data_IF_438947960328
#
_entry.id   IF_438947960328
#
_cell.length_a   1.000
_cell.length_b   1.000
_cell.length_c   1.000
_cell.angle_alpha   90.00
_cell.angle_beta   90.00
_cell.angle_gamma   90.00
#
_symmetry.space_group_name_H-M   'P 1'
#
loop_
_entity.id
_entity.type
_entity.pdbx_description
1 polymer ?
#
# COMPACT_ATOMS: atom_id res chain seq x y z
N UNK A 1 -5.34 6.16 -48.45
CA UNK A 1 -4.20 6.22 -47.50
C UNK A 1 -3.57 7.25 -47.08
N UNK A 2 -4.29 7.51 -45.86
CA UNK A 2 -3.07 8.26 -44.88
C UNK A 2 -3.32 7.98 -43.58
N UNK A 3 -1.99 7.84 -43.25
CA UNK A 3 -1.78 6.82 -41.65
C UNK A 3 -2.34 7.36 -40.45
N UNK A 4 -3.45 6.69 -39.65
CA UNK A 4 -3.78 7.33 -38.62
C UNK A 4 -2.88 6.71 -37.81
N UNK A 5 -1.96 7.81 -37.39
CA UNK A 5 -0.80 7.30 -36.76
C UNK A 5 -1.45 7.16 -35.10
N UNK A 6 -2.80 6.47 -34.64
CA UNK A 6 -2.68 6.15 -33.19
C UNK A 6 -1.58 5.95 -32.38
N UNK A 7 -1.40 6.92 -31.99
CA UNK A 7 -0.52 7.04 -30.41
C UNK A 7 -1.29 6.22 -29.49
N UNK A 8 -1.42 5.14 -29.03
CA UNK A 8 -2.27 4.76 -28.33
C UNK A 8 -1.17 4.56 -27.23
N UNK A 9 -1.55 5.83 -26.35
CA UNK A 9 -1.21 5.88 -25.24
C UNK A 9 -0.72 4.86 -24.36
N UNK A 10 0.26 4.20 -24.41
CA UNK A 10 0.44 3.13 -23.71
C UNK A 10 0.15 3.06 -22.51
N UNK A 11 -1.20 2.71 -21.82
CA UNK A 11 -1.57 2.69 -20.84
C UNK A 11 -0.57 2.52 -19.45
N UNK A 12 0.20 2.90 -18.94
CA UNK A 12 1.11 2.78 -17.86
C UNK A 12 0.70 1.57 -16.86
N UNK A 13 1.72 1.06 -16.16
CA UNK A 13 1.05 -0.24 -14.92
C UNK A 13 1.28 1.05 -13.92
N UNK A 14 0.40 0.85 -12.54
CA UNK A 14 0.83 1.45 -11.52
C UNK A 14 2.23 1.60 -11.00
N UNK A 15 2.42 2.09 -10.17
CA UNK A 15 3.83 1.74 -9.11
C UNK A 15 3.15 1.54 -7.87
N UNK A 16 3.72 0.78 -7.04
CA UNK A 16 4.02 0.69 -5.30
C UNK A 16 4.61 1.44 -4.92
N UNK A 17 4.40 2.27 -4.22
CA UNK A 17 5.23 3.61 -3.14
C UNK A 17 4.91 3.09 -1.83
N UNK A 18 6.33 2.91 -1.47
CA UNK A 18 6.77 2.72 -0.11
C UNK A 18 6.80 3.84 0.57
N UNK A 19 6.23 4.50 1.50
CA UNK A 19 6.60 5.65 2.14
C UNK A 19 6.95 5.20 3.10
N UNK A 20 8.27 5.88 3.91
CA UNK A 20 9.38 5.54 5.03
C UNK A 20 9.57 7.31 5.25
N UNK A 21 9.49 7.33 6.76
CA UNK A 21 9.96 8.36 7.54
C UNK A 21 10.37 7.90 8.87
N UNK A 22 11.35 9.13 9.27
CA UNK A 22 11.34 8.69 11.23
C UNK A 22 10.00 8.89 11.96
N UNK A 23 10.17 8.61 13.11
CA UNK A 23 9.22 8.70 13.66
C UNK A 23 8.71 10.27 13.97
N UNK A 24 7.35 10.40 14.22
CA UNK A 24 6.54 11.45 14.12
C UNK A 24 6.66 12.64 13.13
N UNK A 25 7.02 12.27 12.04
CA UNK A 25 7.44 13.03 10.67
C UNK A 25 6.02 13.21 9.90
N UNK A 26 4.65 12.82 10.20
CA UNK A 26 3.69 13.43 9.66
C UNK A 26 2.83 12.31 8.48
N UNK A 27 3.62 11.18 8.09
CA UNK A 27 3.58 10.25 6.46
C UNK A 27 2.03 10.16 6.80
N UNK A 28 1.50 9.65 7.55
CA UNK A 28 0.09 9.52 7.35
C UNK A 28 -0.36 10.73 7.36
N UNK A 29 -0.61 11.77 7.35
CA UNK A 29 -0.97 13.29 6.87
C UNK A 29 -0.30 13.19 5.75
N UNK A 30 0.77 13.43 5.14
CA UNK A 30 1.34 13.57 3.63
C UNK A 30 0.54 12.28 2.84
N UNK A 31 0.41 10.91 3.33
CA UNK A 31 -0.15 9.90 2.38
C UNK A 31 -1.90 9.74 1.92
N UNK A 32 -2.53 10.97 3.22
CA UNK A 32 -3.74 11.50 3.08
C UNK A 32 -3.93 12.43 2.12
N UNK A 33 -3.32 13.37 1.82
CA UNK A 33 -3.48 14.95 1.31
C UNK A 33 -2.63 14.29 -0.11
N UNK A 34 -1.72 13.34 -0.52
CA UNK A 34 -1.72 12.93 -1.62
C UNK A 34 -2.28 12.58 -2.52
N UNK A 35 -3.73 11.31 -1.90
CA UNK A 35 -4.92 10.66 -2.21
C UNK A 35 -5.77 11.48 -2.42
N UNK A 36 -5.72 12.74 -1.41
CA UNK A 36 -6.80 13.41 -2.25
C UNK A 36 -6.70 14.35 -3.21
N UNK A 37 -5.58 14.71 -3.61
CA UNK A 37 -5.25 15.95 -4.46
C UNK A 37 -4.63 14.94 -5.39
N UNK A 38 -4.33 13.90 -5.81
CA UNK A 38 -4.26 13.06 -7.07
C UNK A 38 -5.47 11.80 -7.37
N UNK A 39 -5.97 11.43 -8.24
CA UNK A 39 -6.88 10.96 -8.43
C UNK A 39 -6.60 9.35 -8.91
N UNK A 40 -5.46 9.48 -9.19
CA UNK A 40 -4.63 8.36 -9.94
C UNK A 40 -3.71 7.76 -8.94
N UNK A 41 -3.96 8.26 -7.22
CA UNK A 41 -3.07 7.38 -6.31
C UNK A 41 -4.01 6.85 -5.36
N UNK A 42 -3.81 5.77 -4.64
CA UNK A 42 -4.50 5.54 -3.55
C UNK A 42 -3.90 4.96 -2.53
N UNK A 43 -4.70 4.47 -1.53
CA UNK A 43 -3.73 3.87 -0.39
C UNK A 43 -4.37 2.77 -0.35
N UNK A 44 -3.09 1.66 0.02
CA UNK A 44 -3.53 -0.02 0.52
C UNK A 44 -4.23 -0.25 1.77
N UNK A 45 -5.38 -0.26 1.71
CA UNK A 45 -6.14 -0.51 3.18
C UNK A 45 -5.22 -2.17 3.20
N UNK A 46 -4.76 -2.14 4.49
CA UNK A 46 -4.14 -3.41 4.99
C UNK A 46 -5.66 -3.96 5.73
N UNK A 47 -5.25 -5.48 5.73
CA UNK A 47 -6.03 -6.53 6.51
C UNK A 47 -5.56 -6.27 7.72
N UNK A 48 -6.27 -6.45 9.25
CA UNK A 48 -5.57 -6.39 10.43
C UNK A 48 -6.57 -7.46 11.19
N UNK A 49 -5.81 -8.32 12.00
CA UNK A 49 -6.75 -9.04 13.30
C UNK A 49 -6.67 -8.53 14.59
N UNK A 50 -6.12 -6.91 14.62
CA UNK A 50 -6.43 -6.34 15.99
C UNK A 50 -7.97 -5.76 15.87
N UNK A 51 -8.70 -5.47 17.04
CA UNK A 51 -9.61 -5.42 17.40
C UNK A 51 -9.94 -3.55 16.73
N UNK A 52 -10.91 -3.14 16.26
CA UNK A 52 -11.11 -1.72 15.61
C UNK A 52 -11.30 -1.24 17.18
N UNK A 53 -10.47 0.06 16.82
CA UNK A 53 -10.74 1.54 18.01
C UNK A 53 -11.35 2.28 17.46
N UNK A 54 -12.18 2.92 19.15
CA UNK A 54 -13.30 4.26 18.62
C UNK A 54 -12.34 5.37 17.68
N UNK A 55 -13.24 5.56 16.86
CA UNK A 55 -12.99 6.02 15.49
C UNK A 55 -12.46 5.34 14.29
N UNK A 56 -12.15 4.38 14.31
CA UNK A 56 -11.15 3.57 12.60
C UNK A 56 -12.97 3.32 12.23
N UNK A 57 -12.56 3.10 10.59
CA UNK A 57 -13.96 2.58 9.93
C UNK A 57 -13.14 1.48 9.01
N UNK A 58 -13.70 0.22 9.46
CA UNK A 58 -13.52 -0.81 8.42
C UNK A 58 -13.75 -0.32 6.82
N UNK A 59 -12.88 -1.03 6.14
CA UNK A 59 -12.37 -1.15 4.97
C UNK A 59 -11.61 0.38 4.40
N UNK A 60 -11.93 1.74 5.10
CA UNK A 60 -11.05 3.07 5.56
C UNK A 60 -9.71 2.83 6.01
N UNK A 61 -10.18 2.40 7.46
CA UNK A 61 -8.55 2.25 7.98
C UNK A 61 -7.69 1.11 7.81
N UNK A 62 -8.64 -0.16 7.95
CA UNK A 62 -8.32 -1.54 7.69
C UNK A 62 -9.09 -2.17 7.47
N UNK A 63 -9.09 -3.34 7.11
CA UNK A 63 -10.10 -4.40 7.04
C UNK A 63 -9.74 -5.66 7.94
N UNK A 64 -10.74 -5.39 9.12
CA UNK A 64 -10.59 -6.03 10.04
C UNK A 64 -10.87 -7.52 10.41
N UNK A 65 -10.24 -8.41 10.61
CA UNK A 65 -10.72 -9.42 10.32
C UNK A 65 -10.53 -10.48 11.51
N UNK A 66 -10.97 -11.47 11.09
CA UNK A 66 -10.35 -12.63 12.20
C UNK A 66 -9.40 -13.56 12.11
N UNK A 67 -8.21 -13.77 12.99
CA UNK A 67 -7.39 -14.46 13.49
C UNK A 67 -7.50 -15.86 12.01
N UNK A 68 -8.39 -16.15 11.94
CA UNK A 68 -9.15 -17.64 11.15
C UNK A 68 -9.46 -17.32 9.51
N UNK A 69 -9.62 -16.15 9.62
CA UNK A 69 -10.22 -15.46 8.23
C UNK A 69 -9.14 -15.15 7.86
N UNK A 70 -7.52 -14.52 8.37
CA UNK A 70 -6.63 -13.52 7.98
C UNK A 70 -5.54 -15.08 7.53
N UNK A 71 -5.45 -16.31 8.51
CA UNK A 71 -4.62 -17.49 8.33
C UNK A 71 -5.69 -18.08 7.03
N UNK A 72 -6.52 -17.81 6.68
CA UNK A 72 -6.91 -18.82 5.37
C UNK A 72 -7.03 -17.96 4.06
N UNK A 73 -6.93 -16.88 4.31
CA UNK A 73 -6.02 -15.82 3.09
C UNK A 73 -4.75 -16.07 3.49
N UNK A 74 -4.01 -15.73 4.33
CA UNK A 74 -2.14 -16.20 4.11
C UNK A 74 -1.91 -17.40 3.19
N UNK A 75 -2.56 -18.79 3.79
CA UNK A 75 -2.64 -19.70 2.88
C UNK A 75 -3.13 -19.98 1.47
N UNK A 76 -3.27 -18.92 1.14
CA UNK A 76 -3.91 -18.90 -0.12
C UNK A 76 -3.05 -17.74 -1.05
N UNK A 77 -2.10 -17.47 -0.79
CA UNK A 77 -0.93 -16.56 -1.21
C UNK A 77 -1.81 -15.25 -0.90
N UNK A 78 -2.81 -14.80 -0.61
CA UNK A 78 -3.40 -14.14 -0.70
C UNK A 78 -3.05 -12.50 -0.54
N UNK A 79 -1.65 -12.41 0.18
CA UNK A 79 -1.20 -10.94 0.55
C UNK A 79 -0.03 -11.08 -0.35
N UNK A 80 0.51 -9.43 -0.48
CA UNK A 80 1.67 -9.12 -0.96
C UNK A 80 2.48 -9.32 0.21
N UNK A 81 2.06 -8.56 1.19
CA UNK A 81 3.27 -9.10 2.79
C UNK A 81 2.02 -9.48 3.46
N UNK A 82 3.11 -9.60 4.56
CA UNK A 82 1.96 -9.53 5.95
C UNK A 82 3.27 -9.83 7.16
N UNK A 83 2.79 -9.55 8.21
CA UNK A 83 3.50 -9.21 9.50
C UNK A 83 2.77 -9.37 10.81
N UNK A 84 4.09 -9.80 11.42
CA UNK A 84 2.65 -10.05 13.36
C UNK A 84 3.92 -9.33 14.01
N UNK A 85 2.29 -8.40 14.77
CA UNK A 85 2.98 -7.35 15.53
C UNK A 85 1.53 -7.24 16.66
N UNK A 86 2.58 -7.40 18.31
CA UNK A 86 1.56 -7.33 19.26
C UNK A 86 0.68 -8.71 18.85
N UNK A 87 0.91 -9.56 18.84
CA UNK A 87 0.26 -10.83 18.92
C UNK A 87 -0.99 -10.49 17.74
N UNK A 88 -1.09 -8.99 16.88
CA UNK A 88 -2.26 -8.93 15.64
C UNK A 88 -1.53 -9.19 14.66
N UNK A 89 -1.93 -10.33 13.20
CA UNK A 89 -1.25 -9.64 12.11
C UNK A 89 -1.71 -8.50 11.44
N UNK A 90 -1.09 -8.21 10.47
CA UNK A 90 -1.11 -7.34 9.45
C UNK A 90 -0.77 -7.96 7.97
N UNK A 91 -1.44 -7.52 7.19
CA UNK A 91 -1.35 -7.90 5.32
C UNK A 91 -1.52 -7.22 4.53
N UNK A 92 -1.37 -6.58 3.21
CA UNK A 92 -1.67 -6.21 2.20
C UNK A 92 -2.63 -6.85 0.81
N UNK A 93 -3.87 -6.99 1.01
CA UNK A 93 -4.95 -7.84 0.06
C UNK A 93 -4.01 -7.95 -1.03
N UNK A 94 -3.24 -9.05 -2.05
CA UNK A 94 -2.53 -8.98 -3.14
C UNK A 94 -3.60 -8.77 -4.81
N UNK A 95 -4.58 -9.18 -4.25
CA UNK A 95 -5.92 -8.89 -5.75
C UNK A 95 -6.21 -7.79 -5.93
N UNK A 96 -7.07 -6.78 -4.87
CA UNK A 96 -7.04 -5.62 -4.79
C UNK A 96 -6.14 -4.88 -5.00
N UNK A 97 -4.62 -4.82 -4.90
CA UNK A 97 -3.50 -4.24 -5.29
C UNK A 97 -3.28 -4.23 -6.77
N UNK A 98 -2.92 -5.85 -6.83
CA UNK A 98 -2.67 -5.95 -8.26
C UNK A 98 -3.93 -5.57 -9.46
N UNK A 99 -5.21 -5.51 -9.27
CA UNK A 99 -5.89 -4.55 -10.06
C UNK A 99 -6.10 -3.33 -10.41
N UNK A 100 -5.61 -2.62 -9.48
CA UNK A 100 -5.45 -1.12 -9.39
C UNK A 100 -4.28 -1.13 -10.06
N UNK A 101 -2.97 -1.63 -9.86
CA UNK A 101 -1.97 -1.45 -10.48
C UNK A 101 -1.70 -1.32 -11.87
N UNK A 102 -3.04 -3.08 -12.45
CA UNK A 102 -3.41 -2.74 -13.62
C UNK A 102 -3.95 -1.66 -14.63
N UNK A 103 -4.84 -1.10 -13.92
CA UNK A 103 -5.77 0.27 -14.17
C UNK A 103 -4.82 1.21 -14.22
N UNK A 104 -3.73 1.28 -14.08
CA UNK A 104 -2.58 2.56 -14.04
C UNK A 104 -2.60 3.34 -13.05
N UNK A 105 -2.67 2.92 -12.02
CA UNK A 105 -3.16 3.81 -10.51
C UNK A 105 -1.70 3.58 -9.70
N UNK A 106 -1.43 4.16 -9.16
CA UNK A 106 -0.35 4.25 -8.15
C UNK A 106 -1.19 3.55 -6.70
N UNK A 107 0.11 3.22 -6.22
CA UNK A 107 -0.55 2.73 -4.50
C UNK A 107 0.27 3.28 -3.56
N UNK A 108 -0.35 4.16 -2.94
CA UNK A 108 0.74 4.01 -1.37
C UNK A 108 0.41 3.02 -0.69
N UNK A 109 1.63 2.56 0.00
CA UNK A 109 2.32 1.71 1.37
C UNK A 109 2.16 2.54 2.30
N UNK A 110 1.11 2.47 3.38
CA UNK A 110 1.39 2.42 4.88
C UNK A 110 1.90 1.31 5.66
N UNK A 111 3.24 0.88 5.20
CA UNK A 111 3.75 -0.47 6.06
C UNK A 111 5.31 -0.08 7.00
N UNK A 112 5.87 -0.88 7.81
CA UNK A 112 6.85 -0.76 8.41
C UNK A 112 7.67 -1.65 7.72
N UNK A 113 9.39 -1.80 8.04
CA UNK A 113 11.03 -1.78 7.36
C UNK A 113 10.57 -3.38 7.48
N UNK A 114 9.61 -4.47 7.90
CA UNK A 114 9.37 -6.05 7.22
C UNK A 114 8.45 -6.01 6.19
N UNK A 115 7.44 -5.10 5.79
CA UNK A 115 6.39 -5.56 5.42
C UNK A 115 7.35 -4.51 4.18
N UNK A 116 8.01 -3.55 3.50
CA UNK A 116 8.96 -2.75 2.85
C UNK A 116 9.86 -3.60 2.14
N UNK A 117 10.37 -4.79 3.06
CA UNK A 117 11.34 -5.72 2.47
C UNK A 117 10.51 -6.93 1.85
N UNK A 118 9.92 -7.41 2.41
CA UNK A 118 8.89 -8.52 1.95
C UNK A 118 8.13 -8.21 0.71
N UNK A 119 7.40 -6.70 0.05
CA UNK A 119 7.19 -5.65 -1.21
C UNK A 119 8.41 -5.98 -2.11
N UNK A 120 9.27 -5.56 -1.60
CA UNK A 120 10.53 -5.29 -2.62
C UNK A 120 10.81 -7.10 -3.13
N UNK A 121 10.70 -7.55 -2.30
CA UNK A 121 11.25 -9.13 -2.87
C UNK A 121 10.30 -9.42 -3.54
N UNK A 122 8.65 -9.68 -3.47
CA UNK A 122 7.52 -10.33 -4.26
C UNK A 122 7.51 -9.22 -5.84
N UNK A 123 7.82 -8.26 -5.60
CA UNK A 123 7.78 -7.80 -6.71
C UNK A 123 8.28 -6.35 -7.12
N UNK A 124 9.70 -6.72 -7.20
CA UNK A 124 10.99 -5.76 -7.50
C UNK A 124 10.82 -4.70 -8.89
N UNK A 125 10.41 -5.06 -9.35
CA UNK A 125 10.22 -3.99 -11.42
C UNK A 125 8.89 -2.60 -10.49
N UNK A 126 8.34 -3.00 -9.80
CA UNK A 126 6.85 -2.39 -9.40
C UNK A 126 7.12 -1.35 -8.02
N UNK A 127 8.05 -1.55 -7.51
CA UNK A 127 8.29 -1.08 -5.95
C UNK A 127 9.04 0.23 -6.14
N UNK A 128 8.66 1.25 -5.77
CA UNK A 128 9.44 2.39 -5.45
C UNK A 128 9.56 2.80 -4.00
N UNK A 129 10.76 3.39 -3.50
CA UNK A 129 11.12 3.24 -1.70
C UNK A 129 11.35 4.72 -1.80
N UNK A 130 10.10 5.28 -1.59
CA UNK A 130 10.50 6.60 -1.21
C UNK A 130 10.82 6.85 0.14
N UNK A 131 11.69 7.63 1.07
CA UNK A 131 12.28 8.00 2.25
C UNK A 131 12.05 9.97 2.62
N UNK A 132 11.38 10.05 3.34
CA UNK A 132 10.80 11.36 3.61
C UNK A 132 11.61 11.98 4.68
N UNK A 133 12.61 12.89 4.15
CA UNK A 133 13.47 13.40 5.60
C UNK A 133 12.67 14.80 6.19
N UNK A 134 12.85 14.75 7.71
CA UNK A 134 12.42 15.79 8.23
C UNK A 134 13.35 17.10 7.26
N UNK A 135 12.27 18.57 7.63
CA UNK A 135 13.41 19.56 6.97
C UNK A 135 14.38 19.94 7.75
N UNK A 136 13.95 19.69 9.17
CA UNK A 136 16.23 19.97 9.96
C UNK A 136 15.77 18.45 10.73
N UNK A 137 17.73 18.20 10.64
CA UNK A 137 17.92 17.27 11.85
C UNK A 137 18.21 18.11 12.87
N UNK A 138 16.47 17.60 13.72
CA UNK A 138 16.79 18.51 15.60
C UNK A 138 16.71 17.32 16.42
N UNK A 139 17.55 16.59 16.58
CA UNK A 139 17.39 15.32 17.83
C UNK A 139 16.56 15.84 19.40
#
# INVERSE_FOLDING_TARGET
MTTDSQNKIRKRRGLMLVLSSPSGTGKTSLSRHLVNDDKEISLSVSWTTRPMRDGEIDGNHYHFVSKDEFRKMRAADGFLEWAEVHDFYYGSPKEPILRTLESGLDIIFDIDWQGAQQLANSAPSDVVRVFILPPSMKE
#
